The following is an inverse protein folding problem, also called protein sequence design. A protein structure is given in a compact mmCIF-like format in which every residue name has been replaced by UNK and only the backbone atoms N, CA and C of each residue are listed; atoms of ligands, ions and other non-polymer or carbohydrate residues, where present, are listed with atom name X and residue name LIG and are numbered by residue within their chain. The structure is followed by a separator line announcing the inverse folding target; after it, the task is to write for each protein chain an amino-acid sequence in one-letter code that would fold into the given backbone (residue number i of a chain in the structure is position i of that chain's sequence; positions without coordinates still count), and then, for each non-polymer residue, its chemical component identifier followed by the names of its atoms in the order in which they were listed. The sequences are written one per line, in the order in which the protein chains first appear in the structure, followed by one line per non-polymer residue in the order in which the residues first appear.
data_IF_717692352328
#
_entry.id   IF_717692352328
#
_cell.length_a   1.000
_cell.length_b   1.000
_cell.length_c   1.000
_cell.angle_alpha   90.00
_cell.angle_beta   90.00
_cell.angle_gamma   90.00
#
_symmetry.space_group_name_H-M   'P 1'
#
loop_
_entity.id
_entity.type
_entity.pdbx_description
1 polymer ?
#
# COMPACT_ATOMS: atom_id res chain seq x y z
N UNK A 1 -0.64 -13.55 -29.33
CA UNK A 1 0.76 -13.30 -27.94
C UNK A 1 -0.13 -12.38 -26.92
N UNK A 2 0.23 -12.58 -25.61
CA UNK A 2 -0.14 -11.65 -24.52
C UNK A 2 1.11 -11.74 -24.01
N UNK A 3 1.32 -10.29 -23.70
CA UNK A 3 2.74 -10.21 -22.76
C UNK A 3 2.50 -9.06 -21.40
N UNK A 4 3.32 -9.60 -20.54
CA UNK A 4 3.39 -8.44 -19.62
C UNK A 4 4.26 -7.35 -19.43
N UNK A 5 4.51 -6.41 -19.09
CA UNK A 5 5.40 -5.53 -19.06
C UNK A 5 6.34 -5.92 -17.29
N UNK A 6 5.57 -6.03 -16.45
CA UNK A 6 5.99 -6.70 -15.65
C UNK A 6 5.30 -7.62 -14.45
N UNK A 7 5.95 -8.68 -14.86
CA UNK A 7 5.01 -10.65 -14.46
C UNK A 7 5.40 -10.57 -12.89
N UNK A 8 6.27 -9.58 -12.03
CA UNK A 8 6.09 -9.16 -11.14
C UNK A 8 4.65 -8.78 -10.18
N UNK A 9 4.21 -7.75 -10.98
CA UNK A 9 3.00 -7.26 -10.29
C UNK A 9 1.64 -7.91 -11.21
N UNK A 10 1.69 -8.53 -12.30
CA UNK A 10 0.87 -9.15 -12.84
C UNK A 10 0.93 -9.95 -13.98
N UNK A 11 0.47 -11.52 -14.34
CA UNK A 11 1.00 -12.06 -15.03
C UNK A 11 -0.25 -11.96 -15.98
N UNK A 12 -0.07 -12.37 -17.40
CA UNK A 12 -0.90 -13.07 -18.15
C UNK A 12 -0.86 -14.51 -19.05
N UNK A 13 -1.67 -15.19 -18.97
CA UNK A 13 -2.05 -16.55 -19.87
C UNK A 13 -2.00 -16.37 -21.27
N UNK A 14 -1.66 -17.24 -22.04
CA UNK A 14 -2.11 -17.70 -23.01
C UNK A 14 -3.26 -17.75 -23.28
N UNK A 15 -4.27 -17.47 -22.80
CA UNK A 15 -5.83 -17.59 -22.82
C UNK A 15 -5.93 -16.11 -22.96
N UNK A 16 -5.06 -14.85 -22.35
CA UNK A 16 -4.91 -14.05 -22.12
C UNK A 16 -5.63 -13.74 -20.47
N UNK A 17 -6.58 -14.36 -19.59
CA UNK A 17 -6.51 -14.22 -18.12
C UNK A 17 -5.49 -13.58 -17.45
N UNK A 18 -5.51 -12.42 -16.96
CA UNK A 18 -5.00 -11.70 -16.04
C UNK A 18 -4.78 -12.42 -14.93
N UNK A 19 -4.06 -12.57 -13.65
CA UNK A 19 -3.38 -12.97 -12.60
C UNK A 19 -2.76 -11.74 -11.84
N UNK A 20 -3.44 -10.54 -11.31
CA UNK A 20 -2.52 -9.73 -10.69
C UNK A 20 -1.77 -10.71 -9.24
N UNK A 21 -0.52 -10.09 -8.95
CA UNK A 21 0.70 -10.54 -8.00
C UNK A 21 0.61 -9.65 -6.67
N UNK A 22 1.23 -8.66 -6.84
CA UNK A 22 1.60 -7.78 -6.54
C UNK A 22 1.43 -5.74 -6.46
N UNK A 23 1.50 -5.01 -5.72
CA UNK A 23 1.18 -4.33 -5.90
C UNK A 23 2.18 -3.36 -6.75
N UNK A 24 1.32 -2.57 -8.25
CA UNK A 24 2.32 -1.81 -8.76
C UNK A 24 1.29 -1.67 -10.13
N UNK A 25 2.19 -1.38 -11.38
CA UNK A 25 1.35 -0.79 -12.58
C UNK A 25 2.12 -1.83 -13.38
N UNK A 26 1.72 -2.72 -14.54
CA UNK A 26 2.14 -3.76 -15.63
C UNK A 26 0.87 -3.41 -16.46
N UNK A 27 1.97 -3.10 -17.98
CA UNK A 27 1.24 -2.85 -19.25
C UNK A 27 1.09 -4.30 -19.85
N UNK A 28 -0.58 -4.86 -20.21
CA UNK A 28 -0.30 -6.14 -20.71
C UNK A 28 -0.85 -5.49 -22.52
N UNK A 29 0.27 -5.85 -23.32
CA UNK A 29 0.16 -6.37 -24.81
C UNK A 29 -0.41 -7.55 -25.23
N UNK A 30 -1.63 -6.90 -26.11
CA UNK A 30 -2.01 -8.13 -27.17
C UNK A 30 -1.56 -7.85 -28.25
N UNK A 31 -0.76 -9.08 -28.84
CA UNK A 31 -0.38 -9.01 -30.46
C UNK A 31 -1.49 -9.80 -31.59
N UNK A 32 -1.65 -9.49 -32.19
CA UNK A 32 -1.94 -10.55 -33.34
C UNK A 32 -0.75 -10.61 -34.77
N UNK A 33 -1.19 -11.89 -35.02
CA UNK A 33 -0.43 -12.06 -36.36
C UNK A 33 -1.25 -11.74 -37.58
N UNK A 34 -0.69 -11.18 -38.47
CA UNK A 34 -1.45 -10.93 -40.09
C UNK A 34 -1.92 -12.04 -40.24
N UNK A 35 -3.18 -11.98 -41.40
CA UNK A 35 -3.49 -12.97 -42.35
C UNK A 35 -3.16 -12.83 -43.74
N UNK A 36 -3.35 -13.35 -44.36
CA UNK A 36 -3.44 -12.52 -45.86
C UNK A 36 -4.52 -11.74 -46.06
N UNK A 37 -5.56 -11.91 -45.32
CA UNK A 37 -6.73 -10.85 -45.52
C UNK A 37 -6.68 -9.74 -44.31
N UNK A 38 -5.90 -9.59 -43.21
CA UNK A 38 -6.13 -8.81 -41.99
C UNK A 38 -4.42 -8.68 -41.42
N UNK A 39 -4.01 -7.66 -41.39
CA UNK A 39 -2.96 -6.52 -41.21
C UNK A 39 -2.98 -7.31 -39.48
N UNK A 40 -1.32 -7.38 -39.17
CA UNK A 40 -1.21 -7.50 -37.58
C UNK A 40 -1.77 -6.07 -36.81
N UNK A 41 -2.02 -6.70 -35.76
CA UNK A 41 -2.62 -5.51 -34.68
C UNK A 41 -2.14 -5.73 -33.17
N UNK A 42 -1.89 -4.27 -32.57
CA UNK A 42 -1.24 -4.59 -31.65
C UNK A 42 -2.38 -3.64 -30.68
N UNK A 43 -2.47 -4.25 -29.23
CA UNK A 43 -3.41 -3.51 -28.26
C UNK A 43 -2.77 -3.26 -26.81
N UNK A 44 -3.11 -2.77 -26.09
CA UNK A 44 -2.30 -2.26 -24.95
C UNK A 44 -3.66 -1.45 -23.84
N UNK A 45 -2.92 -2.48 -22.56
CA UNK A 45 -4.08 -2.12 -21.34
C UNK A 45 -3.06 -1.84 -20.29
N UNK A 46 -3.98 -0.99 -19.31
CA UNK A 46 -2.15 -1.02 -17.74
C UNK A 46 -3.27 -1.75 -16.39
N UNK A 47 -2.85 -2.33 -16.41
CA UNK A 47 -3.64 -3.12 -14.86
C UNK A 47 -2.62 -2.47 -13.88
N UNK A 48 -3.59 -2.18 -12.90
CA UNK A 48 -3.61 -1.44 -11.75
C UNK A 48 -3.73 -1.97 -10.61
N UNK A 49 -2.11 -2.30 -9.57
CA UNK A 49 -2.80 -3.63 -8.89
C UNK A 49 -2.35 -2.32 -6.98
N UNK A 50 -3.29 -2.68 -6.39
CA UNK A 50 -3.28 -2.02 -5.23
C UNK A 50 -2.98 -2.73 -4.01
N UNK A 51 -1.87 -1.84 -3.06
CA UNK A 51 -1.56 -2.71 -1.55
C UNK A 51 -3.21 -2.92 -1.40
N UNK A 52 -2.78 -4.70 -0.79
CA UNK A 52 -3.80 -5.01 0.07
C UNK A 52 -4.00 -4.19 1.67
N UNK A 53 -5.15 -4.22 2.05
CA UNK A 53 -5.63 -3.54 3.02
C UNK A 53 -4.33 -4.09 4.62
N UNK A 54 -4.14 -2.92 5.56
CA UNK A 54 -3.00 -3.15 5.92
C UNK A 54 -4.18 -3.90 7.82
N UNK A 55 -2.75 -4.88 8.05
CA UNK A 55 -3.40 -5.11 9.54
C UNK A 55 -2.58 -4.80 10.70
N UNK A 56 -2.95 -4.17 11.62
CA UNK A 56 -2.11 -4.25 12.78
C UNK A 56 -2.02 -5.56 13.56
N UNK A 57 -0.65 -5.52 13.92
CA UNK A 57 -0.80 -7.18 14.67
C UNK A 57 -1.46 -7.25 16.21
N UNK A 58 -1.16 -6.00 16.72
CA UNK A 58 -2.13 -5.87 18.27
C UNK A 58 -2.20 -4.59 18.29
N UNK A 59 -3.20 -3.75 19.58
CA UNK A 59 -3.23 -2.73 19.99
C UNK A 59 -1.97 -1.93 20.04
N UNK A 60 -2.26 -0.52 19.46
CA UNK A 60 -0.94 0.43 20.02
C UNK A 60 -0.90 0.07 21.38
N UNK A 61 0.42 0.19 21.73
CA UNK A 61 0.70 0.51 22.89
C UNK A 61 1.75 1.63 23.89
N UNK A 62 2.10 1.91 24.88
CA UNK A 62 2.91 2.89 25.52
C UNK A 62 4.35 2.00 25.48
N UNK A 63 4.57 3.19 25.58
CA UNK A 63 6.47 2.65 24.74
C UNK A 63 7.98 3.15 25.08
N UNK A 64 8.59 2.81 25.79
CA UNK A 64 9.69 4.12 26.11
C UNK A 64 9.49 5.20 27.41
N UNK A 65 8.99 6.71 26.51
CA UNK A 65 8.56 7.76 27.51
C UNK A 65 7.36 7.91 27.62
N UNK A 66 7.27 9.13 28.58
CA UNK A 66 5.96 9.00 28.38
C UNK A 66 5.67 10.18 26.88
N UNK A 67 3.89 10.25 26.94
CA UNK A 67 3.73 10.67 25.67
C UNK A 67 4.32 10.08 24.13
N UNK A 68 4.86 8.88 24.36
CA UNK A 68 5.22 7.84 23.73
C UNK A 68 4.49 6.26 22.82
N UNK A 69 4.03 6.10 21.89
CA UNK A 69 2.40 5.14 21.74
C UNK A 69 4.15 4.18 20.66
N UNK A 70 3.85 2.84 20.59
CA UNK A 70 4.51 2.19 19.38
C UNK A 70 3.62 1.60 18.85
N UNK A 71 3.20 1.81 17.48
CA UNK A 71 2.27 0.78 16.53
C UNK A 71 3.05 -0.28 15.36
N UNK A 72 2.68 -1.39 15.62
CA UNK A 72 3.19 -2.43 14.39
C UNK A 72 2.08 -3.46 13.45
N UNK A 73 2.61 -3.46 12.45
CA UNK A 73 1.89 -4.00 11.79
C UNK A 73 2.56 -5.38 10.79
N UNK A 74 1.58 -5.76 10.08
CA UNK A 74 2.60 -7.10 8.87
C UNK A 74 3.03 -6.14 7.66
N UNK A 75 4.43 -6.12 7.32
CA UNK A 75 4.56 -6.04 6.51
C UNK A 75 4.11 -6.13 4.82
N UNK A 76 3.76 -6.19 3.86
CA UNK A 76 3.52 -6.56 2.65
C UNK A 76 4.56 -6.05 1.61
N UNK A 77 5.11 -6.80 0.50
CA UNK A 77 6.08 -6.81 -0.53
C UNK A 77 5.30 -5.79 -1.72
N UNK A 78 6.13 -5.34 -2.09
CA UNK A 78 6.15 -4.24 -3.20
C UNK A 78 5.60 -3.28 -2.76
N UNK A 79 5.93 -2.52 -1.33
CA UNK A 79 5.08 -1.24 -1.17
C UNK A 79 6.12 -0.64 -1.05
N UNK A 80 5.77 0.80 -0.90
CA UNK A 80 6.97 2.03 -0.89
C UNK A 80 6.91 2.81 0.50
N UNK A 81 5.72 2.68 1.51
CA UNK A 81 5.86 3.05 2.41
C UNK A 81 4.08 2.95 3.32
N UNK A 82 4.24 2.78 4.61
CA UNK A 82 3.07 2.93 5.06
C UNK A 82 2.65 4.03 5.39
N UNK A 83 1.29 4.70 6.08
CA UNK A 83 1.01 5.71 6.52
C UNK A 83 0.28 5.52 7.78
N UNK A 84 0.45 6.24 9.03
CA UNK A 84 -0.01 5.91 9.67
C UNK A 84 -0.64 7.33 10.34
N UNK A 85 -2.44 6.77 10.29
CA UNK A 85 -3.12 8.37 11.01
C UNK A 85 -3.34 7.99 12.14
N UNK A 86 -3.15 8.85 13.11
CA UNK A 86 -4.00 8.69 14.41
C UNK A 86 -4.18 9.89 14.89
N UNK A 87 -5.78 10.08 15.95
CA UNK A 87 -6.23 10.96 15.96
C UNK A 87 -6.94 10.80 17.36
N UNK A 88 -7.59 11.93 18.49
CA UNK A 88 -8.55 11.82 19.17
C UNK A 88 -9.69 11.71 19.20
N UNK A 89 -9.81 11.81 17.90
CA UNK A 89 -11.44 11.98 17.43
C UNK A 89 -11.52 10.46 16.15
N UNK A 90 -12.66 9.70 16.67
CA UNK A 90 -12.66 8.21 16.47
C UNK A 90 -13.12 8.43 14.73
N UNK A 91 -13.43 8.95 14.87
CA UNK A 91 -14.12 9.17 13.14
C UNK A 91 -13.34 9.69 12.36
N UNK A 92 -11.97 10.29 12.34
CA UNK A 92 -10.62 10.61 11.59
C UNK A 92 -10.61 11.47 11.02
N UNK A 93 -11.90 13.12 11.31
CA UNK A 93 -12.75 14.15 10.56
C UNK A 93 -11.48 14.69 10.12
N UNK A 94 -12.03 15.39 8.63
CA UNK A 94 -10.80 15.86 8.31
C UNK A 94 -10.28 17.51 9.43
N UNK A 95 -9.12 17.53 9.50
CA UNK A 95 -8.28 18.06 10.08
C UNK A 95 -7.98 17.84 11.88
N UNK A 96 -8.78 16.47 12.07
CA UNK A 96 -8.75 16.19 13.57
C UNK A 96 -7.53 14.82 13.76
N UNK A 97 -6.73 14.66 12.30
CA UNK A 97 -5.54 13.43 12.40
C UNK A 97 -4.47 14.12 12.16
N UNK A 98 -3.43 13.46 12.34
CA UNK A 98 -2.41 13.47 12.07
C UNK A 98 -1.45 12.10 11.50
N UNK A 99 -0.89 11.89 9.78
CA UNK A 99 -0.17 11.10 9.26
C UNK A 99 0.76 11.21 9.29
N UNK A 100 1.93 10.08 9.80
CA UNK A 100 2.88 9.53 10.08
C UNK A 100 2.98 9.24 8.79
N UNK A 101 4.16 9.28 7.83
CA UNK A 101 5.20 8.43 6.79
C UNK A 101 6.19 7.62 7.29
N UNK A 102 6.41 6.11 6.68
CA UNK A 102 7.35 5.34 7.39
C UNK A 102 7.52 4.35 5.89
N UNK A 103 8.84 4.91 5.28
CA UNK A 103 9.28 4.21 4.10
C UNK A 103 9.11 2.38 4.61
N UNK A 104 8.34 1.66 3.66
CA UNK A 104 8.45 -0.20 3.65
C UNK A 104 10.32 -0.11 4.18
N UNK A 105 10.29 -1.20 4.95
CA UNK A 105 11.85 -1.72 5.93
C UNK A 105 11.95 -2.50 4.58
N UNK A 106 13.08 -2.88 4.06
CA UNK A 106 13.97 -3.74 3.18
C UNK A 106 14.62 -5.01 4.24
N UNK A 107 14.05 -5.77 5.44
CA UNK A 107 14.65 -6.45 5.69
C UNK A 107 13.25 -7.55 5.87
N UNK A 108 14.00 -9.14 6.01
CA UNK A 108 13.17 -10.12 6.01
C UNK A 108 12.26 -10.07 7.59
N UNK A 109 12.28 -8.99 8.37
CA UNK A 109 11.19 -9.42 9.22
C UNK A 109 9.73 -9.24 8.89
N UNK A 110 8.83 -10.65 9.43
CA UNK A 110 7.46 -9.95 8.52
C UNK A 110 6.90 -8.96 9.39
N UNK A 111 7.15 -8.06 10.47
CA UNK A 111 6.73 -6.91 10.62
C UNK A 111 7.29 -5.61 10.70
N UNK A 112 6.73 -4.52 10.43
CA UNK A 112 7.16 -3.05 10.97
C UNK A 112 6.62 -2.41 12.00
N UNK A 113 7.29 -1.45 12.35
CA UNK A 113 6.89 -0.62 13.67
C UNK A 113 7.10 0.79 13.59
N UNK A 114 6.52 1.85 14.50
CA UNK A 114 7.05 3.23 14.39
C UNK A 114 6.95 3.75 15.86
N UNK A 115 7.19 4.34 16.50
CA UNK A 115 6.82 5.19 17.71
C UNK A 115 6.08 6.73 17.39
N UNK A 116 4.97 6.81 17.80
CA UNK A 116 4.18 7.97 17.61
C UNK A 116 4.73 8.72 19.04
N UNK A 117 5.27 9.92 18.65
CA UNK A 117 5.93 10.77 19.88
C UNK A 117 5.13 11.94 20.16
N UNK A 118 5.06 12.60 21.51
CA UNK A 118 4.64 14.27 21.63
C UNK A 118 3.41 14.19 21.60
N UNK A 119 2.65 12.57 22.09
CA UNK A 119 1.32 12.53 22.77
C UNK A 119 0.87 12.97 23.57
N UNK A 120 -0.13 13.63 23.95
CA UNK A 120 -0.91 14.22 25.17
C UNK A 120 -1.07 12.95 26.03
N UNK A 121 -0.48 13.17 27.26
CA UNK A 121 -0.68 12.06 28.26
C UNK A 121 -1.91 12.05 29.07
N UNK A 122 -2.61 11.21 29.22
CA UNK A 122 -4.02 10.60 29.41
C UNK A 122 -5.00 10.96 28.44
N UNK A 123 -4.79 11.27 27.71
CA UNK A 123 -5.71 11.37 26.07
C UNK A 123 -5.48 9.77 25.24
N UNK A 124 -7.31 9.59 24.89
CA UNK A 124 -7.12 8.76 24.03
C UNK A 124 -6.89 8.77 22.75
N UNK A 125 -5.86 8.21 22.07
CA UNK A 125 -5.82 7.95 20.70
C UNK A 125 -6.07 6.96 19.77
N UNK A 126 -6.81 6.86 18.66
CA UNK A 126 -6.99 5.68 17.53
C UNK A 126 -5.86 5.97 16.74
N UNK A 127 -6.18 5.03 16.41
CA UNK A 127 -4.57 4.81 15.09
C UNK A 127 -5.17 3.92 13.80
N UNK A 128 -5.50 4.31 12.91
CA UNK A 128 -5.14 2.94 11.97
C UNK A 128 -4.45 3.33 10.98
N UNK A 129 -3.52 2.23 9.88
CA UNK A 129 -2.19 2.10 9.03
C UNK A 129 -3.18 1.19 7.66
N UNK A 130 -2.04 2.43 6.73
CA UNK A 130 -2.22 1.69 5.27
C UNK A 130 -0.98 1.38 4.29
N UNK A 131 -0.79 0.99 3.71
CA UNK A 131 0.33 0.50 2.66
C UNK A 131 -0.16 1.33 1.37
N UNK A 132 1.31 1.76 0.83
CA UNK A 132 1.21 3.08 -0.45
C UNK A 132 2.34 2.29 -1.08
N UNK A 133 2.03 2.22 -2.12
CA UNK A 133 3.15 1.50 -3.64
C UNK A 133 3.20 3.37 -4.30
N UNK A 134 4.00 3.88 -4.39
CA UNK A 134 4.36 4.78 -5.63
C UNK A 134 4.68 4.13 -6.90
N UNK A 135 4.56 4.89 -7.71
CA UNK A 135 5.34 3.91 -9.29
C UNK A 135 5.10 5.29 -10.06
N UNK A 136 5.74 4.86 -11.22
CA UNK A 136 5.96 5.78 -12.46
C UNK A 136 4.86 5.49 -13.76
N UNK A 137 4.10 6.35 -14.45
CA UNK A 137 3.57 5.99 -15.47
C UNK A 137 5.36 6.03 -16.73
N UNK A 138 4.46 5.90 -18.23
CA UNK A 138 5.01 5.84 -19.02
C UNK A 138 5.77 7.42 -19.32
N UNK A 139 5.42 8.13 -18.58
CA UNK A 139 5.80 9.68 -18.95
C UNK A 139 6.87 10.39 -18.08
N UNK A 140 7.02 9.30 -16.76
CA UNK A 140 8.10 9.75 -16.11
C UNK A 140 7.04 10.64 -14.70
N UNK A 141 5.64 10.77 -14.36
CA UNK A 141 4.59 11.09 -13.55
C UNK A 141 4.88 9.80 -12.74
N UNK A 142 5.28 10.93 -11.15
CA UNK A 142 4.80 9.90 -10.12
C UNK A 142 3.15 9.36 -9.59
N UNK A 143 2.53 8.49 -9.62
CA UNK A 143 1.36 8.00 -9.05
C UNK A 143 1.54 7.18 -7.93
N UNK A 144 0.30 7.65 -6.99
CA UNK A 144 0.15 6.53 -6.13
C UNK A 144 -0.91 5.95 -5.58
N UNK A 145 -0.60 4.42 -5.27
CA UNK A 145 -1.45 3.57 -5.13
C UNK A 145 -2.30 3.60 -3.57
N UNK A 146 -3.32 3.89 -3.06
CA UNK A 146 -3.47 3.74 -1.67
C UNK A 146 -3.89 2.38 -1.20
N UNK A 147 -3.63 1.26 -0.67
CA UNK A 147 -4.12 0.47 0.12
C UNK A 147 -5.05 0.93 0.76
N UNK A 148 -6.05 0.15 1.29
CA UNK A 148 -7.16 0.51 2.22
C UNK A 148 -6.67 0.24 3.68
N UNK A 149 -7.24 1.51 4.27
CA UNK A 149 -6.50 1.72 5.80
C UNK A 149 -7.52 0.19 6.53
N UNK A 150 -6.78 -0.33 7.56
CA UNK A 150 -6.87 -1.18 8.71
C UNK A 150 -8.10 -0.55 9.59
N UNK A 151 -9.14 -1.29 10.29
CA UNK A 151 -9.30 -0.76 11.67
C UNK A 151 -8.96 -0.15 12.58
N UNK A 152 -9.30 0.60 13.11
CA UNK A 152 -8.82 1.73 14.08
C UNK A 152 -8.46 0.59 14.98
N UNK A 153 -7.79 0.84 15.65
CA UNK A 153 -7.22 0.14 17.56
C UNK A 153 -7.20 1.70 18.13
N UNK A 154 -6.91 1.80 19.45
CA UNK A 154 -6.78 2.57 20.48
C UNK A 154 -5.72 2.52 21.64
N UNK A 155 -5.49 3.17 21.97
CA UNK A 155 -4.58 3.67 23.52
C UNK A 155 -4.70 4.90 23.86
N UNK A 156 -4.89 4.42 25.69
CA UNK A 156 -4.79 5.62 26.27
C UNK A 156 -2.86 5.65 26.58
N UNK A 157 -2.91 7.06 26.26
CA UNK A 157 -1.46 7.36 26.49
C UNK A 157 -1.09 8.03 27.80
N UNK A 158 0.56 6.83 28.15
CA UNK A 158 1.18 7.70 29.96
C UNK A 158 1.98 8.55 29.36
#
# INVERSE_FOLDING_TARGET
TYTSSDSTVATVSASGLVTPLKAGRAKITIKTTGTTTYDPATYSTVIKVYPKKAVMTKKPWNYGKKGQVKVRWYKQDNVTRYEIRYSRAKNFAKGTYITKKVNAAQNDFTTQSTTLKNLKSGQRYYVKVRAVKEVYNDYGKKLTYYGAWSGWKSVVVK
#
